data_IF_868637682771
#
_entry.id   IF_868637682771
#
_cell.length_a   1.000
_cell.length_b   1.000
_cell.length_c   1.000
_cell.angle_alpha   90.00
_cell.angle_beta   90.00
_cell.angle_gamma   90.00
#
_symmetry.space_group_name_H-M   'P 1'
#
loop_
_entity.id
_entity.type
_entity.pdbx_description
1 polymer ?
#
# COMPACT_ATOMS: atom_id res chain seq x y z
N UNK A 1 -28.25 -31.23 -1.83
CA UNK A 1 -27.68 -31.46 -0.15
C UNK A 1 -28.24 -29.88 0.15
N UNK A 2 -28.51 -29.94 1.00
CA UNK A 2 -29.87 -28.10 1.45
C UNK A 2 -28.76 -27.66 2.16
N UNK A 3 -28.37 -26.37 2.04
CA UNK A 3 -27.22 -25.67 2.75
C UNK A 3 -28.35 -24.79 3.23
N UNK A 4 -27.61 -24.06 4.69
CA UNK A 4 -28.08 -22.89 5.62
C UNK A 4 -28.28 -21.76 4.58
N UNK A 5 -29.17 -20.65 4.89
CA UNK A 5 -28.97 -19.55 4.36
C UNK A 5 -28.36 -18.69 4.33
N UNK A 6 -26.84 -18.26 5.52
CA UNK A 6 -25.71 -18.39 5.81
C UNK A 6 -24.49 -18.93 5.15
N UNK A 7 -24.87 -20.45 4.79
CA UNK A 7 -23.73 -20.70 3.54
C UNK A 7 -23.78 -20.10 2.22
N UNK A 8 -24.98 -20.01 2.12
CA UNK A 8 -25.46 -19.92 0.63
C UNK A 8 -24.90 -18.01 -0.01
N UNK A 9 -25.17 -17.52 0.78
CA UNK A 9 -24.87 -15.94 1.40
C UNK A 9 -22.75 -15.51 1.31
N UNK A 10 -22.72 -17.03 2.39
CA UNK A 10 -20.72 -16.82 2.29
C UNK A 10 -20.49 -17.03 1.14
N UNK A 11 -21.00 -18.19 0.57
CA UNK A 11 -20.71 -19.14 -0.82
C UNK A 11 -20.68 -17.84 -2.14
N UNK A 12 -21.50 -17.22 -2.15
CA UNK A 12 -21.93 -16.01 -3.18
C UNK A 12 -21.15 -14.81 -3.18
N UNK A 13 -20.91 -14.52 -1.79
CA UNK A 13 -19.39 -13.78 -1.87
C UNK A 13 -18.65 -13.93 -2.07
N UNK A 14 -17.77 -15.04 -1.80
CA UNK A 14 -16.53 -15.90 -1.81
C UNK A 14 -16.37 -16.18 -3.26
N UNK A 15 -17.37 -16.27 -4.08
CA UNK A 15 -17.52 -16.66 -5.44
C UNK A 15 -17.44 -15.38 -6.39
N UNK A 16 -17.88 -14.25 -5.87
CA UNK A 16 -17.89 -13.00 -6.13
C UNK A 16 -16.48 -12.22 -6.25
N UNK A 17 -15.55 -12.71 -5.10
CA UNK A 17 -13.97 -12.13 -4.37
C UNK A 17 -13.43 -12.65 -5.56
N UNK A 18 -13.79 -14.09 -6.41
CA UNK A 18 -12.63 -14.77 -6.86
C UNK A 18 -12.66 -14.30 -7.80
N UNK A 19 -13.71 -14.11 -8.53
CA UNK A 19 -14.12 -13.99 -9.94
C UNK A 19 -13.53 -12.56 -10.41
N UNK A 20 -12.70 -12.14 -9.61
CA UNK A 20 -11.87 -10.68 -9.77
C UNK A 20 -10.50 -11.01 -10.40
N UNK A 21 -10.74 -10.75 -11.70
CA UNK A 21 -9.09 -10.96 -12.65
C UNK A 21 -7.80 -10.22 -11.35
N UNK A 22 -6.25 -10.60 -11.59
CA UNK A 22 -5.58 -10.35 -10.87
C UNK A 22 -5.33 -8.66 -11.76
N UNK A 23 -5.69 -8.44 -13.31
CA UNK A 23 -5.42 -7.39 -13.98
C UNK A 23 -6.59 -6.50 -13.62
N UNK A 24 -7.79 -6.76 -13.20
CA UNK A 24 -8.50 -5.72 -12.31
C UNK A 24 -8.14 -4.82 -11.37
N UNK A 25 -7.32 -5.84 -10.09
CA UNK A 25 -6.83 -5.32 -8.69
C UNK A 25 -5.76 -4.34 -9.73
N UNK A 26 -4.83 -4.27 -10.71
CA UNK A 26 -3.45 -3.45 -11.03
C UNK A 26 -4.40 -2.03 -11.67
N UNK A 27 -4.84 -2.30 -12.38
CA UNK A 27 -6.10 -1.02 -12.66
C UNK A 27 -6.58 -0.64 -11.99
N UNK A 28 -7.05 -0.92 -10.93
CA UNK A 28 -7.66 0.38 -10.04
C UNK A 28 -6.60 0.41 -8.80
N UNK A 29 -5.43 0.02 -8.55
CA UNK A 29 -3.88 0.44 -7.95
C UNK A 29 -3.26 1.91 -8.76
N UNK A 30 -3.67 1.52 -10.39
CA UNK A 30 -2.90 2.48 -10.68
C UNK A 30 -3.96 3.88 -10.89
N UNK A 31 -5.09 3.43 -11.07
CA UNK A 31 -6.18 4.62 -10.93
C UNK A 31 -5.92 5.07 -9.50
N UNK A 32 -5.91 4.45 -8.40
CA UNK A 32 -5.37 5.17 -7.26
C UNK A 32 -4.57 6.19 -7.17
N UNK A 33 -3.44 5.45 -7.04
CA UNK A 33 -1.95 6.15 -7.73
C UNK A 33 -1.90 7.75 -8.73
N UNK A 34 -3.06 7.17 -9.45
CA UNK A 34 -3.08 8.65 -10.27
C UNK A 34 -4.09 9.72 -9.47
N UNK A 35 -4.98 9.61 -9.40
CA UNK A 35 -5.77 10.00 -8.39
C UNK A 35 -4.98 10.21 -7.00
N UNK A 36 -4.27 9.51 -6.41
CA UNK A 36 -3.11 9.98 -5.27
C UNK A 36 -2.23 11.50 -5.78
N UNK A 37 -1.65 10.92 -7.08
CA UNK A 37 -0.60 12.12 -7.69
C UNK A 37 -0.72 13.44 -7.98
N UNK A 38 -2.19 13.45 -8.19
CA UNK A 38 -2.65 15.06 -8.50
C UNK A 38 -3.40 15.51 -6.82
N UNK A 39 -2.84 15.06 -5.92
CA UNK A 39 -3.90 15.44 -4.20
C UNK A 39 -2.78 16.95 -4.31
N UNK A 40 -2.57 17.56 -4.01
CA UNK A 40 -1.49 18.90 -3.91
C UNK A 40 -1.07 18.73 -2.43
N UNK A 41 -2.08 17.80 -1.69
CA UNK A 41 -1.22 17.56 0.32
C UNK A 41 -0.30 16.15 -0.23
N UNK A 42 -0.71 15.66 -1.03
CA UNK A 42 -0.03 13.70 -0.24
C UNK A 42 2.07 14.76 0.11
N UNK A 43 2.19 14.14 0.81
CA UNK A 43 3.91 14.51 1.23
C UNK A 43 4.58 13.34 -0.13
N UNK A 44 5.35 14.32 -0.37
CA UNK A 44 6.38 13.96 -1.02
C UNK A 44 7.25 12.56 -0.49
N UNK A 45 8.01 11.80 -1.45
CA UNK A 45 9.18 10.81 -0.56
C UNK A 45 9.55 10.75 0.72
N UNK A 46 8.75 10.13 1.95
CA UNK A 46 9.45 10.75 2.90
C UNK A 46 11.71 10.94 2.56
N UNK A 47 11.77 12.08 3.27
CA UNK A 47 13.03 12.42 3.19
C UNK A 47 14.21 11.62 4.09
N UNK A 48 14.88 11.14 3.38
CA UNK A 48 15.77 10.18 3.90
C UNK A 48 16.68 10.83 5.12
N UNK A 49 16.21 10.53 6.84
CA UNK A 49 17.32 11.32 7.74
C UNK A 49 18.38 11.10 7.33
N UNK A 50 19.19 12.10 7.33
CA UNK A 50 20.91 11.97 7.79
C UNK A 50 21.50 11.86 8.87
N UNK A 51 21.44 10.62 8.93
CA UNK A 51 22.29 9.88 9.88
C UNK A 51 23.16 10.71 11.18
N UNK A 52 22.73 11.38 11.80
CA UNK A 52 23.50 12.39 12.95
C UNK A 52 24.94 11.30 13.57
N UNK A 53 25.80 10.87 12.28
CA UNK A 53 26.73 10.06 12.47
C UNK A 53 28.02 10.91 11.93
N UNK A 54 27.85 12.55 12.81
CA UNK A 54 29.22 12.95 12.40
C UNK A 54 29.49 13.33 14.27
N UNK A 55 30.18 12.39 14.87
CA UNK A 55 30.41 12.84 16.16
C UNK A 55 32.00 14.08 15.80
N UNK A 56 32.50 14.55 17.18
CA UNK A 56 33.35 15.28 16.70
C UNK A 56 35.09 14.51 16.16
N UNK A 57 34.87 14.66 15.31
CA UNK A 57 36.58 14.32 15.05
C UNK A 57 37.90 14.63 16.12
N UNK A 58 38.09 13.90 16.85
CA UNK A 58 39.40 14.58 18.30
C UNK A 58 40.43 15.52 17.07
N UNK A 59 40.69 16.36 16.20
CA UNK A 59 41.99 16.46 15.75
C UNK A 59 43.07 17.05 17.37
N UNK A 60 44.04 15.98 17.42
CA UNK A 60 45.32 16.42 17.85
C UNK A 60 46.25 16.66 17.25
N UNK A 61 46.79 17.62 17.28
CA UNK A 61 48.25 17.72 17.39
C UNK A 61 48.65 19.63 18.30
N UNK A 62 49.94 19.23 18.18
CA UNK A 62 51.09 18.49 18.83
C UNK A 62 51.71 18.83 20.15
#
# INVERSE_FOLDING_TARGET
>A
MRHSAEYDNFTKLVDRVLKVPHSVIKERIEEHRKESEKNPHKRGPKPKSKSSASGPASNGHP
#
